data_IF_384150838388
#
_entry.id   IF_384150838388
#
_cell.length_a   1.000
_cell.length_b   1.000
_cell.length_c   1.000
_cell.angle_alpha   90.00
_cell.angle_beta   90.00
_cell.angle_gamma   90.00
#
_symmetry.space_group_name_H-M   'P 1'
#
loop_
_entity.id
_entity.type
_entity.pdbx_description
1 polymer ?
#
# COMPACT_ATOMS: atom_id res chain seq x y z
N UNK A 1 -37.12 -20.59 -13.98
CA UNK A 1 -36.12 -19.08 -14.85
C UNK A 1 -36.04 -17.72 -14.52
N UNK A 2 -36.21 -18.14 -13.25
CA UNK A 2 -35.63 -16.81 -12.59
C UNK A 2 -34.42 -17.07 -11.67
N UNK A 3 -33.62 -17.64 -11.69
CA UNK A 3 -32.20 -17.50 -10.79
C UNK A 3 -30.90 -17.13 -11.84
N UNK A 4 -31.42 -17.68 -13.44
CA UNK A 4 -30.36 -17.53 -14.61
C UNK A 4 -30.50 -15.77 -14.28
N UNK A 5 -31.31 -15.13 -14.31
CA UNK A 5 -31.80 -13.99 -14.91
C UNK A 5 -30.85 -12.99 -13.59
N UNK A 6 -31.09 -13.55 -11.85
CA UNK A 6 -30.14 -12.87 -11.16
C UNK A 6 -28.99 -12.60 -11.19
N UNK A 7 -28.24 -13.76 -11.36
CA UNK A 7 -27.07 -14.24 -11.53
C UNK A 7 -26.16 -12.82 -12.86
N UNK A 8 -27.61 -13.05 -13.78
CA UNK A 8 -26.83 -12.17 -15.12
C UNK A 8 -27.01 -10.68 -14.90
N UNK A 9 -27.70 -10.68 -13.77
CA UNK A 9 -27.94 -8.90 -13.36
C UNK A 9 -26.82 -8.61 -12.40
N UNK A 10 -26.52 -9.36 -11.77
CA UNK A 10 -25.97 -9.08 -10.59
C UNK A 10 -24.50 -9.14 -10.90
N UNK A 11 -23.77 -10.09 -12.40
CA UNK A 11 -22.63 -9.50 -12.79
C UNK A 11 -22.55 -8.41 -13.80
N UNK A 12 -23.57 -8.28 -14.51
CA UNK A 12 -23.56 -6.99 -15.35
C UNK A 12 -23.54 -5.58 -14.12
N UNK A 13 -24.25 -5.76 -13.09
CA UNK A 13 -23.64 -4.73 -11.88
C UNK A 13 -22.78 -4.44 -11.87
N UNK A 14 -22.00 -5.48 -11.08
CA UNK A 14 -20.59 -5.77 -11.04
C UNK A 14 -19.29 -5.18 -12.21
N UNK A 15 -19.82 -5.87 -13.48
CA UNK A 15 -18.91 -5.23 -14.74
C UNK A 15 -19.09 -3.60 -14.74
N UNK A 16 -20.15 -3.19 -14.19
CA UNK A 16 -20.53 -1.72 -14.66
C UNK A 16 -19.81 -0.69 -13.50
N UNK A 17 -19.84 -1.50 -12.62
CA UNK A 17 -19.07 -0.87 -11.28
C UNK A 17 -17.46 -0.68 -11.57
N UNK A 18 -17.02 -1.77 -11.93
CA UNK A 18 -15.67 -1.70 -12.73
C UNK A 18 -15.28 -0.56 -13.64
N UNK A 19 -16.37 -0.68 -14.82
CA UNK A 19 -15.95 0.50 -15.62
C UNK A 19 -15.67 1.90 -15.39
N UNK A 20 -17.40 2.15 -13.89
CA UNK A 20 -17.03 3.11 -14.00
C UNK A 20 -15.85 3.62 -12.92
N UNK A 21 -15.63 2.64 -11.98
CA UNK A 21 -14.38 2.57 -11.03
C UNK A 21 -12.82 3.13 -11.66
N UNK A 22 -12.76 2.60 -13.07
CA UNK A 22 -11.58 2.93 -14.31
C UNK A 22 -11.72 4.32 -14.75
N UNK A 23 -12.99 4.76 -15.23
CA UNK A 23 -13.02 5.80 -15.77
C UNK A 23 -12.82 7.06 -14.62
N UNK A 24 -13.60 6.89 -13.48
CA UNK A 24 -13.21 8.06 -12.77
C UNK A 24 -11.83 8.04 -12.17
N UNK A 25 -11.01 7.19 -11.97
CA UNK A 25 -9.59 6.67 -11.83
C UNK A 25 -9.25 7.40 -12.77
N UNK A 26 -9.21 7.07 -14.20
CA UNK A 26 -8.51 7.64 -14.98
C UNK A 26 -8.84 9.72 -15.02
N UNK A 27 -10.02 9.68 -14.72
CA UNK A 27 -9.77 11.25 -14.52
C UNK A 27 -9.46 11.89 -13.48
N UNK A 28 -9.30 11.48 -12.60
CA UNK A 28 -9.49 11.74 -10.77
C UNK A 28 -7.75 11.53 -10.25
N UNK A 29 -7.02 9.97 -10.69
CA UNK A 29 -6.16 9.48 -10.07
C UNK A 29 -6.66 9.74 -8.42
N UNK A 30 -7.63 9.10 -7.76
CA UNK A 30 -7.79 8.67 -6.66
C UNK A 30 -7.07 7.71 -5.94
N UNK A 31 -6.78 7.21 -4.92
CA UNK A 31 -6.14 5.93 -3.51
C UNK A 31 -7.18 4.76 -4.06
N UNK A 32 -6.68 3.42 -3.64
CA UNK A 32 -6.94 2.56 -3.58
C UNK A 32 -8.42 2.34 -2.66
N UNK A 33 -8.15 2.67 -1.70
CA UNK A 33 -9.42 3.21 -0.44
C UNK A 33 -10.84 3.61 -1.13
N UNK A 34 -9.88 5.28 -1.84
CA UNK A 34 -11.10 5.76 -2.16
C UNK A 34 -12.42 4.78 -2.92
N UNK A 35 -11.49 4.75 -4.24
CA UNK A 35 -12.12 3.83 -5.20
C UNK A 35 -13.04 2.35 -4.81
N UNK A 36 -12.46 1.84 -3.49
CA UNK A 36 -13.51 0.79 -2.79
C UNK A 36 -14.66 1.29 -2.29
N UNK A 37 -14.23 2.19 -1.58
CA UNK A 37 -15.39 2.60 -0.48
C UNK A 37 -16.36 3.35 -1.42
N UNK A 38 -16.03 4.09 -2.85
CA UNK A 38 -17.24 5.15 -4.00
C UNK A 38 -17.60 3.82 -4.46
N UNK A 39 -16.96 3.00 -5.04
CA UNK A 39 -17.85 2.13 -6.28
C UNK A 39 -18.07 0.60 -5.32
N UNK A 40 -17.85 0.21 -4.12
CA UNK A 40 -18.19 -1.02 -3.32
C UNK A 40 -17.34 -2.22 -3.74
N UNK A 41 -16.27 -2.18 -4.36
CA UNK A 41 -15.45 -2.77 -5.48
C UNK A 41 -14.75 -3.32 -4.33
N UNK A 42 -13.81 -4.71 -4.61
CA UNK A 42 -13.10 -5.30 -3.43
C UNK A 42 -11.59 -4.39 -3.63
N UNK A 43 -10.89 -4.04 -2.56
CA UNK A 43 -9.68 -3.95 -2.42
C UNK A 43 -8.52 -4.07 -3.67
N UNK A 44 -8.60 -5.49 -3.83
CA UNK A 44 -7.71 -5.93 -4.69
C UNK A 44 -8.10 -5.43 -5.84
N UNK A 45 -9.10 -5.38 -6.39
CA UNK A 45 -9.63 -4.69 -8.06
C UNK A 45 -9.52 -3.47 -8.03
N UNK A 46 -9.52 -2.30 -6.71
CA UNK A 46 -9.21 -0.82 -6.91
C UNK A 46 -7.66 -1.01 -7.00
N UNK A 47 -6.65 -1.67 -6.32
CA UNK A 47 -5.34 -1.76 -6.55
C UNK A 47 -4.80 -2.10 -7.80
N UNK A 48 -5.74 -2.98 -8.29
CA UNK A 48 -5.40 -3.25 -9.67
C UNK A 48 -5.57 -2.13 -10.57
N UNK A 49 -6.47 -1.16 -11.02
CA UNK A 49 -6.54 -0.32 -11.55
C UNK A 49 -5.60 0.60 -11.21
N UNK A 50 -5.37 0.82 -10.07
CA UNK A 50 -4.19 1.85 -9.99
C UNK A 50 -2.90 1.48 -10.52
N UNK A 51 -2.69 -0.15 -10.75
CA UNK A 51 -1.59 -0.60 -10.68
C UNK A 51 -1.32 -0.64 -12.56
N UNK A 52 -2.48 -0.73 -13.38
CA UNK A 52 -2.56 -0.40 -14.48
C UNK A 52 -2.85 0.88 -14.75
N UNK A 53 -2.55 1.93 -14.21
CA UNK A 53 -3.08 3.66 -14.39
C UNK A 53 -0.69 3.79 -14.90
N UNK A 54 -0.35 4.49 -15.97
CA UNK A 54 0.84 4.57 -15.95
C UNK A 54 0.85 6.23 -15.26
N UNK A 55 0.32 6.95 -14.61
CA UNK A 55 -0.04 7.98 -14.18
C UNK A 55 0.17 7.98 -12.50
N UNK A 56 0.02 7.06 -12.26
CA UNK A 56 -0.13 6.67 -10.32
C UNK A 56 1.10 6.37 -10.50
N UNK A 57 1.92 5.83 -10.96
CA UNK A 57 3.33 5.13 -10.90
C UNK A 57 4.13 6.92 -10.34
N UNK A 58 3.60 7.63 -10.18
CA UNK A 58 4.52 8.78 -9.49
C UNK A 58 4.31 8.83 -7.97
N UNK A 59 4.96 7.61 -7.45
CA UNK A 59 5.86 7.45 -6.30
C UNK A 59 6.98 8.32 -6.70
N UNK A 60 7.01 9.65 -6.71
CA UNK A 60 7.90 10.07 -6.23
C UNK A 60 8.90 9.38 -4.65
N UNK A 61 10.08 8.41 -5.25
CA UNK A 61 10.76 8.20 -4.37
C UNK A 61 11.08 9.45 -3.07
N UNK A 62 10.85 9.90 -2.18
CA UNK A 62 10.82 10.45 -1.42
C UNK A 62 12.31 10.07 -1.18
N UNK A 63 13.39 10.56 -0.79
CA UNK A 63 14.73 10.38 -1.26
C UNK A 63 15.47 8.80 -0.26
N UNK A 64 14.37 8.58 0.82
CA UNK A 64 14.80 7.09 1.31
C UNK A 64 14.55 5.71 0.20
N UNK A 65 15.40 5.13 0.13
CA UNK A 65 15.17 4.24 -0.32
C UNK A 65 13.74 3.25 0.40
N UNK A 66 13.30 2.48 -0.22
CA UNK A 66 11.85 1.52 0.20
C UNK A 66 12.16 0.27 -0.02
N UNK A 67 12.40 -0.46 0.66
CA UNK A 67 12.31 -1.88 0.61
C UNK A 67 11.18 -2.34 -0.37
N UNK A 68 11.47 -3.66 -1.24
CA UNK A 68 10.21 -3.93 -2.15
C UNK A 68 9.30 -5.37 -1.40
N UNK A 69 10.49 -5.94 -0.34
CA UNK A 69 9.75 -7.07 0.77
C UNK A 69 10.85 -7.05 1.70
N UNK A 70 10.77 -8.16 2.54
CA UNK A 70 11.38 -8.14 4.40
C UNK A 70 12.32 -8.29 3.96
N UNK A 71 13.58 -7.52 4.85
CA UNK A 71 14.65 -7.70 4.16
C UNK A 71 15.12 -7.55 3.50
N UNK A 72 14.89 -6.71 2.21
CA UNK A 72 15.85 -6.49 1.28
C UNK A 72 16.47 -5.06 1.76
N UNK A 73 15.83 -3.91 2.45
CA UNK A 73 16.59 -2.75 3.13
C UNK A 73 16.43 -2.22 4.37
N UNK A 74 17.85 -2.86 5.34
CA UNK A 74 17.86 -2.07 6.54
C UNK A 74 18.21 -0.97 6.61
N UNK A 75 17.33 0.25 7.37
CA UNK A 75 18.43 1.12 7.70
C UNK A 75 19.00 1.19 9.13
N UNK A 76 20.22 1.43 9.30
CA UNK A 76 20.78 1.37 10.65
C UNK A 76 21.03 2.73 11.69
N UNK A 77 20.56 3.22 12.39
CA UNK A 77 20.74 4.60 13.14
C UNK A 77 21.63 4.09 14.52
N UNK A 78 21.88 5.52 15.38
CA UNK A 78 22.62 5.07 16.28
C UNK A 78 21.92 6.44 17.33
N UNK A 79 20.83 6.25 18.25
CA UNK A 79 20.67 7.11 19.26
C UNK A 79 21.09 6.89 20.55
N UNK A 80 21.02 8.23 21.25
CA UNK A 80 21.63 8.68 22.67
C UNK A 80 20.56 8.44 23.00
N UNK A 81 20.96 7.71 23.78
CA UNK A 81 19.64 7.42 25.38
C UNK A 81 20.28 7.31 26.88
N UNK A 82 20.32 8.49 27.59
CA UNK A 82 21.55 8.48 28.62
C UNK A 82 21.09 7.98 29.76
N UNK A 83 19.59 7.21 30.32
CA UNK A 83 19.43 6.14 31.16
C UNK A 83 20.26 4.65 31.26
N UNK A 84 20.89 4.25 29.63
CA UNK A 84 21.99 3.71 29.93
C UNK A 84 23.44 3.99 30.15
N UNK A 85 24.06 4.75 30.65
CA UNK A 85 25.55 5.28 31.21
C UNK A 85 26.16 5.05 29.99
N UNK A 86 27.13 3.97 30.16
CA UNK A 86 28.32 4.11 29.70
C UNK A 86 27.30 3.60 28.01
N UNK A 87 26.63 2.82 28.31
CA UNK A 87 25.98 2.22 26.82
C UNK A 87 24.93 2.98 26.06
N UNK A 88 25.12 4.51 26.30
CA UNK A 88 24.40 5.38 26.16
C UNK A 88 24.09 5.60 24.64
N UNK A 89 24.74 4.47 23.83
CA UNK A 89 24.28 5.03 22.00
C UNK A 89 24.43 3.53 22.03
N UNK A 90 22.98 3.51 21.57
CA UNK A 90 22.11 2.35 21.13
C UNK A 90 21.83 2.25 19.86
N UNK A 91 22.48 1.07 18.93
CA UNK A 91 22.42 0.96 17.43
C UNK A 91 21.22 0.70 17.30
N UNK A 92 20.14 0.96 16.28
CA UNK A 92 19.02 0.82 15.92
C UNK A 92 19.02 0.14 14.43
N UNK A 93 18.73 -0.69 14.04
CA UNK A 93 18.33 -1.46 12.53
C UNK A 93 16.78 -2.03 12.70
N UNK A 94 16.14 -0.70 11.39
CA UNK A 94 15.07 -1.35 11.22
C UNK A 94 14.92 -1.79 9.77
N UNK A 95 14.46 -2.71 9.20
CA UNK A 95 13.58 -3.21 8.17
C UNK A 95 12.70 -2.42 7.49
N UNK A 96 13.04 -1.53 6.40
CA UNK A 96 11.96 -0.57 6.04
C UNK A 96 10.59 -0.90 5.72
N UNK A 97 10.86 -2.49 5.07
CA UNK A 97 9.24 -2.95 4.76
C UNK A 97 8.56 -3.61 5.60
N UNK A 98 8.96 -4.23 6.94
CA UNK A 98 8.45 -4.82 7.45
C UNK A 98 7.96 -4.30 8.93
N UNK A 99 8.67 -2.82 9.12
CA UNK A 99 8.85 -2.42 9.96
C UNK A 99 9.61 -3.24 11.66
N UNK A 100 10.38 -4.41 11.46
CA UNK A 100 10.77 -5.19 12.20
C UNK A 100 12.31 -4.11 12.80
N UNK A 101 12.11 -3.92 13.78
CA UNK A 101 13.14 -3.18 14.80
C UNK A 101 14.25 -4.30 15.36
N UNK A 102 15.38 -4.34 15.48
CA UNK A 102 16.71 -4.67 16.78
C UNK A 102 17.10 -3.48 16.84
N UNK A 103 17.80 -3.81 18.55
CA UNK A 103 18.28 -2.71 19.17
C UNK A 103 19.37 -3.35 20.13
N UNK A 104 20.71 -3.02 20.21
CA UNK A 104 21.77 -3.36 20.51
C UNK A 104 22.47 -2.30 21.65
N UNK A 105 22.58 -1.97 22.60
CA UNK A 105 23.15 -1.18 23.64
C UNK A 105 24.30 -1.58 23.78
N UNK A 106 25.93 -1.36 23.36
CA UNK A 106 27.16 -2.61 23.73
C UNK A 106 28.34 -1.34 24.61
#
# INVERSE_FOLDING_TARGET
LTEGNAVADSLTAAVLKLDFARASHSFFHQNAQGLSKQFQIPLTQAKDIIRACPKSQRFTPGVNPHGLRSNDIWQLDVTHYSPFGCLQYVHVSVDIFSGTLCASAN
#
